data_IF_046797427917
#
_entry.id   IF_046797427917
#
_cell.length_a   1.000
_cell.length_b   1.000
_cell.length_c   1.000
_cell.angle_alpha   90.00
_cell.angle_beta   90.00
_cell.angle_gamma   90.00
#
_symmetry.space_group_name_H-M   'P 1'
#
loop_
_entity.id
_entity.type
_entity.pdbx_description
1 polymer ?
#
# COMPACT_ATOMS: atom_id res chain seq x y z
N UNK A 1 28.33 7.70 -1.32
CA UNK A 1 27.99 8.33 -2.31
C UNK A 1 27.34 9.71 -2.19
N UNK A 2 27.73 10.95 -2.88
CA UNK A 2 27.01 12.26 -2.51
C UNK A 2 25.68 12.51 -2.71
N UNK A 3 25.18 12.27 -3.74
CA UNK A 3 23.81 12.21 -4.24
C UNK A 3 23.54 10.89 -4.63
N UNK A 4 22.11 10.06 -4.19
CA UNK A 4 21.69 8.86 -4.66
C UNK A 4 20.27 9.27 -5.62
N UNK A 5 20.11 9.26 -6.71
CA UNK A 5 18.66 9.78 -7.61
C UNK A 5 18.23 8.06 -7.80
N UNK A 6 17.00 7.83 -7.31
CA UNK A 6 16.10 6.93 -7.08
C UNK A 6 14.84 7.54 -8.52
N UNK A 7 14.96 7.09 -9.17
CA UNK A 7 14.14 7.09 -10.57
C UNK A 7 12.44 6.38 -10.28
N UNK A 8 11.51 7.23 -10.91
CA UNK A 8 10.16 6.68 -10.58
C UNK A 8 10.05 4.93 -11.32
N UNK A 9 9.92 4.05 -11.52
CA UNK A 9 9.40 3.01 -12.29
C UNK A 9 10.98 2.33 -13.26
N UNK A 10 11.56 2.93 -12.74
CA UNK A 10 13.27 2.63 -12.86
C UNK A 10 14.02 1.46 -12.36
N UNK A 11 14.60 0.44 -13.05
CA UNK A 11 15.55 -0.55 -11.75
C UNK A 11 16.32 0.13 -11.06
N UNK A 12 16.05 -0.42 -10.00
CA UNK A 12 17.43 -0.03 -8.87
C UNK A 12 18.16 -1.82 -8.27
N UNK A 13 19.33 -1.53 -8.19
CA UNK A 13 20.26 -2.90 -7.75
C UNK A 13 21.16 -1.83 -6.76
N UNK A 14 21.37 -2.64 -5.46
CA UNK A 14 22.41 -2.24 -4.54
C UNK A 14 23.48 -3.22 -4.78
N UNK A 15 24.38 -3.78 -5.67
CA UNK A 15 25.02 -5.12 -4.73
C UNK A 15 25.44 -5.06 -3.54
N UNK A 16 25.96 -3.86 -2.84
CA UNK A 16 26.85 -3.39 -1.59
C UNK A 16 26.11 -2.24 -0.94
N UNK A 17 25.95 -2.33 0.31
CA UNK A 17 25.55 -1.19 1.38
C UNK A 17 26.40 -0.07 1.02
N UNK A 18 26.28 0.95 1.09
CA UNK A 18 26.93 2.57 1.04
C UNK A 18 25.99 3.41 1.52
N UNK A 19 26.72 4.38 1.53
CA UNK A 19 26.15 5.78 2.53
C UNK A 19 25.78 6.63 1.71
N UNK A 20 24.99 7.40 1.03
CA UNK A 20 24.19 8.59 0.37
C UNK A 20 24.27 9.56 1.60
N UNK A 21 24.99 10.71 0.91
CA UNK A 21 24.53 12.30 1.67
C UNK A 21 22.90 12.76 1.71
N UNK A 22 22.95 12.39 0.44
CA UNK A 22 21.53 12.94 -0.38
C UNK A 22 20.95 11.74 -1.08
N UNK A 23 19.23 11.51 -0.57
CA UNK A 23 18.57 10.75 -1.43
C UNK A 23 17.19 11.89 -2.27
N UNK A 24 17.33 12.03 -3.56
CA UNK A 24 16.07 12.13 -4.64
C UNK A 24 15.61 10.72 -4.87
N UNK A 25 14.30 10.82 -4.75
CA UNK A 25 13.34 9.79 -5.33
C UNK A 25 12.42 10.94 -6.05
N UNK A 26 12.21 10.92 -7.66
CA UNK A 26 11.77 11.72 -8.40
C UNK A 26 10.09 10.97 -8.43
N UNK A 27 9.16 10.19 -7.86
CA UNK A 27 8.11 9.71 -7.74
C UNK A 27 6.98 11.05 -7.36
N UNK A 28 6.39 11.19 -8.12
CA UNK A 28 5.22 12.18 -7.58
C UNK A 28 4.03 11.21 -6.98
N UNK A 29 4.31 11.74 -5.20
CA UNK A 29 2.79 10.80 -4.68
C UNK A 29 1.34 11.86 -4.76
N UNK A 30 0.05 11.12 -5.15
CA UNK A 30 -0.72 11.78 -5.03
C UNK A 30 -1.39 12.23 -3.56
N UNK A 31 -1.70 13.71 -3.44
CA UNK A 31 -1.76 13.98 -1.94
C UNK A 31 -3.24 14.37 -1.84
N UNK A 32 -3.93 13.24 -2.73
CA UNK A 32 -5.41 13.71 -2.27
C UNK A 32 -5.80 12.74 -1.30
N UNK A 33 -6.79 13.20 -0.48
CA UNK A 33 -7.22 13.14 0.59
C UNK A 33 -7.40 11.42 0.78
N UNK A 34 -7.16 10.62 1.53
CA UNK A 34 -7.49 9.04 1.88
C UNK A 34 -6.74 8.09 0.24
N UNK A 35 -6.15 8.93 -0.54
CA UNK A 35 -5.40 8.32 -1.67
C UNK A 35 -4.43 7.42 -1.06
N UNK A 36 -4.26 6.07 -1.19
CA UNK A 36 -3.15 5.45 -0.83
C UNK A 36 -2.22 5.05 -2.19
N UNK A 37 -0.69 5.00 -1.61
CA UNK A 37 -0.13 4.79 -2.38
C UNK A 37 0.67 3.31 -1.82
N UNK A 38 1.39 2.56 -2.73
CA UNK A 38 2.44 1.43 -2.24
C UNK A 38 3.78 2.22 -2.12
N UNK A 39 4.66 1.56 -1.21
CA UNK A 39 6.26 1.78 -1.55
C UNK A 39 7.19 1.28 -0.99
N UNK A 40 8.44 1.01 -1.40
CA UNK A 40 9.54 0.03 -0.76
C UNK A 40 10.67 1.26 -1.28
N UNK A 41 11.62 1.15 -0.07
CA UNK A 41 13.01 1.82 0.14
C UNK A 41 13.96 1.28 -0.01
N UNK A 42 15.46 1.38 -0.42
CA UNK A 42 16.68 0.95 -0.13
C UNK A 42 16.91 1.21 1.26
N UNK A 43 16.56 2.45 2.04
CA UNK A 43 16.96 2.68 2.86
C UNK A 43 15.92 2.86 4.29
N UNK A 44 16.82 2.98 5.55
CA UNK A 44 15.69 3.05 6.28
C UNK A 44 15.50 4.66 7.09
N UNK A 45 14.40 4.95 8.00
CA UNK A 45 14.23 6.30 7.66
C UNK A 45 13.00 6.51 9.36
N UNK A 46 13.06 7.63 9.97
CA UNK A 46 11.56 7.61 11.07
C UNK A 46 11.02 8.11 10.23
N UNK A 47 9.68 7.40 10.29
CA UNK A 47 8.19 8.42 10.16
C UNK A 47 7.82 9.86 10.55
N UNK A 48 8.15 10.09 11.21
CA UNK A 48 8.40 11.87 11.37
C UNK A 48 9.10 12.32 10.37
N UNK A 49 10.09 11.41 9.80
CA UNK A 49 10.68 12.74 8.36
C UNK A 49 9.70 12.39 7.23
N UNK A 50 8.82 11.43 7.01
CA UNK A 50 7.71 10.97 5.90
C UNK A 50 7.00 12.22 6.00
N UNK A 51 6.59 13.38 5.20
CA UNK A 51 5.44 13.58 4.90
C UNK A 51 4.09 12.77 4.68
N UNK A 52 3.57 12.72 5.75
CA UNK A 52 2.42 11.71 5.25
C UNK A 52 2.12 10.17 6.65
N UNK A 53 1.19 9.68 6.33
CA UNK A 53 1.05 8.45 7.13
C UNK A 53 1.43 7.15 6.44
N UNK A 54 2.39 6.88 7.35
CA UNK A 54 3.26 5.28 6.87
C UNK A 54 2.56 4.04 7.31
N UNK A 55 2.04 3.04 6.51
CA UNK A 55 1.28 1.79 7.43
C UNK A 55 1.97 0.53 6.69
N UNK A 56 2.44 -0.27 7.89
CA UNK A 56 2.83 -1.59 7.70
C UNK A 56 1.98 -2.55 7.30
N UNK A 57 2.03 -3.74 6.52
CA UNK A 57 1.18 -4.84 7.13
C UNK A 57 1.54 -5.63 8.40
N UNK A 58 0.29 -5.99 8.91
CA UNK A 58 0.04 -6.51 10.44
C UNK A 58 -0.84 -8.01 10.11
N UNK A 59 -1.64 -8.25 9.46
CA UNK A 59 -2.32 -9.28 9.76
C UNK A 59 -3.37 -9.44 8.51
N UNK A 60 -3.88 -10.75 8.68
CA UNK A 60 -5.29 -11.02 7.70
C UNK A 60 -6.03 -12.03 8.27
N UNK A 61 -7.39 -11.34 8.87
CA UNK A 61 -8.82 -11.80 8.93
C UNK A 61 -9.79 -12.32 8.37
N UNK A 62 -10.14 -13.17 7.71
CA UNK A 62 -11.02 -13.52 6.56
C UNK A 62 -10.32 -13.34 5.84
N UNK A 63 -11.13 -12.55 4.74
CA UNK A 63 -11.12 -11.51 3.60
C UNK A 63 -10.68 -10.16 3.80
N UNK A 64 -9.99 -10.05 5.10
CA UNK A 64 -9.46 -8.36 5.28
C UNK A 64 -7.83 -8.69 5.57
N UNK A 65 -7.43 -7.39 4.75
CA UNK A 65 -5.70 -7.04 5.22
C UNK A 65 -5.75 -6.12 6.04
N UNK A 66 -5.43 -6.50 6.92
CA UNK A 66 -4.94 -5.36 8.21
C UNK A 66 -3.43 -4.56 7.57
N UNK A 67 -3.53 -3.20 8.09
CA UNK A 67 -2.62 -2.32 8.13
C UNK A 67 -2.19 -1.78 9.57
N UNK A 68 -1.25 -1.46 10.12
CA UNK A 68 -1.04 -0.59 11.11
C UNK A 68 -0.08 0.41 10.82
N UNK A 69 -0.11 1.57 11.55
CA UNK A 69 0.61 2.75 11.40
C UNK A 69 1.89 2.48 11.57
N UNK A 70 3.25 2.33 10.75
CA UNK A 70 4.56 2.48 11.09
C UNK A 70 4.91 3.29 11.84
N UNK A 71 5.68 3.00 13.06
CA UNK A 71 6.93 3.48 13.69
C UNK A 71 8.11 3.96 13.09
N UNK A 72 8.58 3.05 12.11
CA UNK A 72 9.53 3.51 11.74
C UNK A 72 9.76 3.11 9.68
N UNK A 73 10.36 3.49 9.10
CA UNK A 73 10.27 3.25 7.69
C UNK A 73 11.75 2.38 8.09
N UNK A 74 11.83 0.98 7.43
CA UNK A 74 12.71 -0.23 7.61
C UNK A 74 13.25 -0.31 6.13
N UNK A 75 14.66 -0.02 5.81
CA UNK A 75 15.29 -0.68 4.45
C UNK A 75 14.46 -1.86 3.72
N UNK A 76 14.09 -2.10 2.38
CA UNK A 76 13.75 -3.11 1.91
C UNK A 76 12.75 -3.76 2.30
N UNK A 77 11.87 -3.01 2.85
CA UNK A 77 10.33 -3.50 3.42
C UNK A 77 9.19 -2.89 2.60
N UNK A 78 7.87 -3.70 2.16
CA UNK A 78 6.96 -2.55 1.66
C UNK A 78 6.15 -2.02 2.95
N UNK A 79 5.74 -1.04 2.45
CA UNK A 79 4.57 -0.24 2.79
C UNK A 79 3.82 0.45 2.52
N UNK A 80 2.39 0.59 2.88
CA UNK A 80 1.50 1.64 2.35
C UNK A 80 1.69 2.79 2.68
N UNK A 81 1.05 4.46 2.20
CA UNK A 81 1.32 5.47 2.37
C UNK A 81 0.06 6.15 1.97
N UNK A 82 -0.54 7.13 3.04
CA UNK A 82 -1.19 8.47 2.44
C UNK A 82 -0.61 9.44 2.70
N UNK A 83 -0.14 10.41 1.70
CA UNK A 83 1.28 11.16 1.54
C UNK A 83 0.63 12.68 1.26
N UNK A 84 1.26 13.09 2.34
CA UNK A 84 0.52 14.79 2.27
C UNK A 84 1.62 15.73 1.75
N UNK A 85 2.38 15.27 1.33
CA UNK A 85 3.73 15.80 0.26
C UNK A 85 3.85 15.10 -1.27
N UNK A 86 3.83 15.56 -2.23
CA UNK A 86 4.55 15.05 -3.61
C UNK A 86 5.81 14.29 -3.55
N UNK A 87 6.46 14.47 -2.75
CA UNK A 87 7.86 14.08 -2.52
C UNK A 87 7.59 13.59 -0.74
N UNK A 88 7.03 13.16 -0.30
CA UNK A 88 6.89 12.73 1.02
C UNK A 88 8.65 12.36 1.74
N UNK A 89 9.27 11.63 1.00
CA UNK A 89 10.68 11.27 1.37
C UNK A 89 11.65 12.41 1.44
N UNK A 90 12.20 12.99 2.71
CA UNK A 90 13.41 13.72 2.52
C UNK A 90 14.66 13.02 3.28
N UNK A 91 15.48 12.35 2.37
CA UNK A 91 16.76 11.74 3.44
C UNK A 91 18.65 12.17 3.28
N UNK A 92 18.48 12.39 4.19
CA UNK A 92 20.09 12.70 4.28
C UNK A 92 20.71 11.49 5.26
N UNK A 93 22.18 11.19 4.47
CA UNK A 93 23.29 10.94 5.27
C UNK A 93 22.70 9.78 5.89
N UNK A 94 21.93 9.05 5.23
CA UNK A 94 21.46 7.39 4.95
C UNK A 94 22.33 6.39 4.33
N UNK A 95 21.81 5.48 5.34
CA UNK A 95 22.50 3.84 4.80
C UNK A 95 21.93 3.40 3.30
N UNK A 96 22.14 3.39 2.97
CA UNK A 96 21.70 2.38 1.33
C UNK A 96 22.07 0.59 1.81
N UNK A 97 21.00 0.39 1.94
CA UNK A 97 21.16 -1.32 2.32
C UNK A 97 21.13 -1.85 0.73
N UNK A 98 22.08 -2.92 0.83
CA UNK A 98 22.14 -4.27 -0.65
C UNK A 98 21.11 -4.57 -0.66
N UNK A 99 20.58 -4.97 -2.39
CA UNK A 99 19.25 -5.15 -2.68
C UNK A 99 19.00 -7.03 -2.33
N UNK A 100 17.98 -7.17 -1.48
CA UNK A 100 17.68 -8.80 -1.57
C UNK A 100 17.11 -9.03 -2.11
N UNK A 101 17.29 -10.50 -2.63
CA UNK A 101 16.35 -11.27 -3.64
C UNK A 101 15.03 -11.64 -3.62
N UNK A 102 14.77 -10.91 -2.29
CA UNK A 102 13.30 -11.11 -1.89
C UNK A 102 12.97 -10.10 -0.98
N UNK A 103 11.87 -9.21 -0.95
CA UNK A 103 11.32 -8.21 -0.45
C UNK A 103 9.68 -8.40 0.08
N UNK A 104 9.53 -9.44 0.82
CA UNK A 104 8.00 -9.61 1.25
C UNK A 104 7.62 -9.13 3.40
N UNK A 105 6.66 -8.92 3.72
CA UNK A 105 6.43 -9.08 5.01
C UNK A 105 5.31 -10.25 4.98
N UNK A 106 5.57 -11.26 5.57
CA UNK A 106 4.63 -12.74 5.57
C UNK A 106 3.78 -12.16 6.94
N UNK A 107 2.51 -12.80 6.60
CA UNK A 107 1.51 -13.37 7.58
C UNK A 107 0.32 -14.59 7.01
N UNK A 108 0.84 -15.59 7.44
CA UNK A 108 0.17 -16.98 7.29
C UNK A 108 0.40 -16.87 5.65
N UNK A 109 -0.46 -16.95 4.91
CA UNK A 109 -0.39 -17.86 3.36
C UNK A 109 -0.64 -16.41 2.68
N UNK A 110 -0.54 -15.28 3.38
CA UNK A 110 -0.26 -13.88 2.71
C UNK A 110 1.06 -13.28 3.05
N UNK A 111 1.66 -12.83 2.33
CA UNK A 111 2.74 -11.53 2.25
C UNK A 111 2.19 -10.28 1.35
N UNK A 112 2.93 -9.18 1.77
CA UNK A 112 2.96 -7.96 1.51
C UNK A 112 4.14 -7.72 0.37
N UNK A 113 4.17 -7.99 -0.98
CA UNK A 113 5.84 -7.97 -2.14
C UNK A 113 6.00 -6.70 -2.17
N UNK A 114 6.97 -6.78 -2.17
CA UNK A 114 8.16 -5.42 -2.83
C UNK A 114 8.88 -6.06 -4.39
N UNK A 115 9.13 -4.89 -4.73
CA UNK A 115 10.29 -5.06 -5.56
C UNK A 115 11.53 -3.87 -6.03
N UNK A 116 12.25 -3.52 -6.55
CA UNK A 116 13.44 -2.88 -7.27
C UNK A 116 13.34 -3.09 -8.95
N UNK A 117 12.81 -4.39 -9.52
CA UNK A 117 12.78 -4.46 -10.96
C UNK A 117 11.47 -4.76 -11.43
N UNK A 118 11.58 -4.71 -12.57
CA UNK A 118 10.19 -4.68 -13.43
C UNK A 118 9.55 -6.08 -13.05
N UNK A 119 8.83 -6.72 -12.28
CA UNK A 119 7.97 -7.99 -12.64
C UNK A 119 6.49 -8.05 -12.91
N UNK A 120 6.50 -9.35 -14.02
CA UNK A 120 5.67 -9.78 -14.67
C UNK A 120 5.05 -10.71 -13.08
N UNK A 121 3.97 -10.66 -13.10
CA UNK A 121 2.96 -11.61 -12.15
C UNK A 121 1.58 -11.59 -12.53
N UNK A 122 1.72 -13.27 -12.74
CA UNK A 122 0.40 -13.98 -12.88
C UNK A 122 0.00 -14.88 -11.90
N UNK A 123 -0.95 -14.97 -12.12
CA UNK A 123 -2.23 -15.62 -10.63
C UNK A 123 -1.86 -17.02 -11.54
N UNK A 124 -2.20 -18.01 -10.32
CA UNK A 124 -2.19 -19.22 -10.89
C UNK A 124 -3.30 -19.98 -9.78
N UNK A 125 -3.08 -21.74 -9.88
CA UNK A 125 -3.51 -22.36 -8.91
C UNK A 125 -2.98 -22.69 -7.43
N UNK A 126 -2.14 -22.08 -7.24
CA UNK A 126 -1.02 -21.87 -6.09
C UNK A 126 -0.77 -20.90 -5.87
N UNK A 127 -0.81 -19.51 -6.55
CA UNK A 127 -0.23 -18.03 -5.70
C UNK A 127 -1.33 -17.35 -6.74
N UNK A 128 -1.81 -16.55 -5.81
CA UNK A 128 -2.58 -14.66 -6.51
C UNK A 128 -1.82 -13.96 -6.01
N UNK A 129 -1.81 -12.90 -7.02
CA UNK A 129 -1.98 -11.52 -6.77
C UNK A 129 -2.74 -10.82 -6.45
N UNK A 130 -2.67 -9.68 -5.49
CA UNK A 130 -3.85 -8.56 -5.71
C UNK A 130 -3.00 -7.22 -6.02
N UNK A 131 -3.82 -6.42 -6.46
CA UNK A 131 -3.43 -5.12 -6.58
C UNK A 131 -4.41 -4.27 -5.81
N UNK A 132 -3.72 -2.88 -5.58
CA UNK A 132 -4.86 -2.07 -4.77
C UNK A 132 -5.93 -1.01 -5.62
N UNK A 133 -7.17 -1.41 -5.78
CA UNK A 133 -7.50 -0.68 -6.68
C UNK A 133 -9.29 -0.07 -5.55
N UNK A 134 -9.49 1.06 -5.67
CA UNK A 134 -10.99 1.70 -5.27
C UNK A 134 -10.76 1.36 -3.59
N UNK A 135 -10.46 1.35 -3.04
CA UNK A 135 -10.26 1.33 -1.45
C UNK A 135 -10.03 -0.37 -0.93
N UNK A 136 -9.74 -1.20 -2.40
CA UNK A 136 -9.62 -2.12 -1.69
C UNK A 136 -8.24 -3.51 -2.49
N UNK A 137 -8.17 -4.23 -2.20
CA UNK A 137 -7.06 -5.33 -3.29
C UNK A 137 -8.20 -6.44 -3.94
N UNK A 138 -7.36 -5.95 -5.02
CA UNK A 138 -8.19 -6.87 -6.07
C UNK A 138 -7.39 -8.04 -7.06
N UNK A 139 -7.81 -9.19 -7.07
CA UNK A 139 -7.04 -9.76 -7.61
C UNK A 139 -6.77 -9.48 -9.08
N UNK A 140 -5.74 -9.95 -9.25
CA UNK A 140 -5.25 -9.99 -10.76
C UNK A 140 -4.69 -11.12 -11.38
N UNK A 141 -5.04 -11.09 -12.31
CA UNK A 141 -5.03 -12.44 -13.03
C UNK A 141 -3.28 -12.59 -13.65
N UNK A 142 -3.22 -11.67 -14.43
CA UNK A 142 -2.22 -10.71 -15.07
C UNK A 142 -1.82 -9.33 -14.47
N UNK A 143 -0.44 -9.11 -14.25
CA UNK A 143 -0.32 -7.84 -14.19
C UNK A 143 1.26 -7.46 -14.21
N UNK A 144 1.85 -5.87 -14.18
CA UNK A 144 2.86 -5.78 -13.71
C UNK A 144 3.38 -5.20 -12.28
N UNK A 145 3.97 -5.29 -11.90
CA UNK A 145 4.94 -5.02 -10.54
C UNK A 145 5.80 -4.00 -10.71
N UNK A 146 5.78 -2.68 -10.90
CA UNK A 146 6.64 -2.07 -11.46
C UNK A 146 7.82 -1.64 -9.89
N UNK A 147 9.06 -0.81 -10.48
CA UNK A 147 9.90 -0.92 -9.43
C UNK A 147 9.73 0.31 -8.24
N UNK A 148 9.87 -0.29 -7.19
CA UNK A 148 9.39 0.64 -5.75
C UNK A 148 8.32 0.36 -5.45
N UNK A 149 7.10 -0.41 -6.12
CA UNK A 149 5.68 -0.76 -5.99
C UNK A 149 5.67 -1.90 -5.06
N UNK A 150 4.85 -2.10 -4.48
CA UNK A 150 4.35 -3.34 -4.20
C UNK A 150 2.77 -3.67 -4.30
N UNK A 151 2.41 -4.84 -3.67
CA UNK A 151 1.17 -5.74 -3.98
C UNK A 151 1.02 -6.58 -2.86
N UNK A 152 -0.33 -7.23 -2.89
CA UNK A 152 -0.32 -8.62 -1.97
C UNK A 152 -0.20 -10.11 -3.10
N UNK A 153 0.59 -10.76 -2.22
CA UNK A 153 0.44 -12.40 -2.86
C UNK A 153 -0.42 -12.99 -1.75
N UNK A 154 -0.79 -14.03 -2.33
CA UNK A 154 -1.29 -14.91 -1.49
C UNK A 154 -1.09 -16.27 -2.48
N UNK A 155 -0.78 -17.63 -0.92
CA UNK A 155 0.20 -18.63 -1.65
C UNK A 155 -1.22 -19.59 -1.11
N UNK A 156 -2.67 -19.45 -0.73
CA UNK A 156 -3.98 -20.23 -0.62
C UNK A 156 -4.93 -20.89 -2.15
N UNK A 157 -4.88 -21.81 -2.24
CA UNK A 157 -6.15 -22.15 -3.62
C UNK A 157 -7.47 -21.64 -3.66
N UNK A 158 -7.71 -21.10 -2.07
CA UNK A 158 -9.29 -20.71 -2.04
C UNK A 158 -9.26 -18.78 -2.20
N UNK A 159 -8.35 -18.57 -2.64
CA UNK A 159 -8.02 -16.78 -2.17
C UNK A 159 -9.22 -16.29 -3.49
N UNK A 160 -9.85 -14.97 -2.31
CA UNK A 160 -11.49 -14.38 -2.96
C UNK A 160 -10.63 -13.24 -4.07
N UNK A 161 -11.76 -13.12 -4.61
CA UNK A 161 -11.39 -12.11 -5.68
C UNK A 161 -11.32 -10.72 -5.67
N UNK A 162 -11.47 -10.55 -4.19
CA UNK A 162 -11.25 -9.18 -3.19
C UNK A 162 -11.03 -9.04 -1.80
N UNK A 163 -9.93 -8.55 -1.42
CA UNK A 163 -10.01 -8.55 0.02
C UNK A 163 -10.10 -6.96 0.56
N UNK A 164 -10.50 -6.85 1.62
CA UNK A 164 -10.54 -5.46 1.99
C UNK A 164 -9.63 -5.11 2.87
N UNK A 165 -9.43 -3.92 3.22
CA UNK A 165 -8.52 -2.84 3.37
C UNK A 165 -8.90 -2.16 5.17
N UNK A 166 -7.81 -2.39 5.56
CA UNK A 166 -7.86 -2.00 6.79
C UNK A 166 -6.74 -1.27 7.44
N UNK A 167 -6.74 0.27 7.37
CA UNK A 167 -5.29 1.08 8.21
C UNK A 167 -5.70 1.75 8.85
N UNK A 168 -4.57 0.71 10.14
CA UNK A 168 -5.19 1.24 12.08
C UNK A 168 -6.45 1.06 12.69
N UNK A 169 -7.05 0.14 12.11
CA UNK A 169 -8.58 -0.19 12.58
C UNK A 169 -9.53 -0.22 11.52
N UNK A 170 -9.40 0.87 11.03
CA UNK A 170 -10.81 1.55 10.07
C UNK A 170 -10.57 0.94 8.51
N UNK A 171 -11.69 0.62 8.21
CA UNK A 171 -12.05 0.55 6.88
C UNK A 171 -11.82 1.33 6.03
N UNK A 172 -10.76 0.38 5.12
CA UNK A 172 -10.70 2.22 3.61
C UNK A 172 -11.70 1.20 2.74
N UNK A 173 -12.26 2.19 1.89
CA UNK A 173 -13.38 2.05 0.87
C UNK A 173 -14.62 2.27 0.84
N UNK A 174 -15.05 2.46 1.95
CA UNK A 174 -16.41 3.18 1.99
C UNK A 174 -16.46 4.20 2.32
N UNK A 175 -15.88 5.53 1.97
CA UNK A 175 -16.19 6.53 2.34
C UNK A 175 -17.95 7.07 2.44
N UNK A 176 -18.50 7.10 3.31
CA UNK A 176 -20.02 6.78 3.25
C UNK A 176 -20.90 6.74 4.07
N UNK A 177 -20.56 5.76 5.03
CA UNK A 177 -21.37 5.03 6.32
C UNK A 177 -21.18 5.28 7.31
N UNK A 178 -21.15 6.64 7.69
CA UNK A 178 -20.87 6.65 9.15
C UNK A 178 -21.85 6.00 9.99
N UNK A 179 -20.86 5.18 10.95
CA UNK A 179 -22.23 4.13 11.65
C UNK A 179 -23.10 5.22 12.49
N UNK A 180 -23.07 6.65 12.57
CA UNK A 180 -23.65 7.25 13.41
C UNK A 180 -24.81 7.85 13.08
N UNK A 181 -25.08 7.70 11.34
CA UNK A 181 -26.34 7.88 10.67
C UNK A 181 -27.47 6.84 11.31
N UNK A 182 -27.77 6.69 12.19
CA UNK A 182 -29.15 5.71 12.67
C UNK A 182 -30.15 6.10 11.67
N UNK A 183 -30.30 7.18 10.51
CA UNK A 183 -31.36 7.44 9.86
C UNK A 183 -30.57 7.47 8.59
N UNK A 184 -31.12 7.22 7.18
CA UNK A 184 -30.34 7.51 6.10
C UNK A 184 -31.87 7.67 5.30
N UNK A 185 -31.47 8.92 4.53
CA UNK A 185 -32.66 9.24 3.38
C UNK A 185 -32.63 7.97 1.87
N UNK A 186 -33.40 7.50 1.46
CA UNK A 186 -33.84 6.32 0.34
C UNK A 186 -34.69 7.22 -0.54
N UNK A 187 -33.65 6.93 -1.65
CA UNK A 187 -33.85 7.50 -3.02
C UNK A 187 -34.31 6.67 -4.36
N UNK A 188 -35.26 7.25 -5.26
CA UNK A 188 -35.70 5.96 -6.29
C UNK A 188 -34.72 6.16 -7.36
N UNK A 189 -34.91 5.24 -8.72
CA UNK A 189 -33.99 5.54 -9.73
C UNK A 189 -34.20 6.94 -10.26
N UNK A 190 -35.05 7.77 -10.13
CA UNK A 190 -35.16 9.04 -10.65
C UNK A 190 -34.47 10.19 -9.47
N UNK A 191 -34.11 9.73 -8.91
CA UNK A 191 -33.87 10.48 -7.42
C UNK A 191 -34.42 11.32 -6.97
N UNK A 192 -35.87 10.72 -6.83
CA UNK A 192 -36.81 11.71 -5.96
C UNK A 192 -36.62 10.73 -4.72
N UNK A 193 -36.73 11.79 -3.46
CA UNK A 193 -36.59 11.14 -2.28
C UNK A 193 -38.15 10.13 -1.56
N UNK A 194 -38.14 8.94 -1.57
CA UNK A 194 -38.70 8.12 -1.57
C UNK A 194 -39.65 7.92 0.38
N UNK A 195 -38.40 8.01 0.77
CA UNK A 195 -38.13 8.25 2.53
C UNK A 195 -37.06 8.70 3.09
N UNK A 196 -37.77 9.67 4.17
CA UNK A 196 -36.71 10.19 5.20
C UNK A 196 -36.78 9.62 6.44
N UNK A 197 -35.30 9.84 6.50
CA UNK A 197 -35.03 9.02 7.90
C UNK A 197 -35.39 8.22 8.70
N UNK A 198 -35.15 6.94 7.35
CA UNK A 198 -35.29 5.68 7.85
C UNK A 198 -33.68 4.82 8.85
N UNK A 199 -34.37 3.90 9.56
CA UNK A 199 -33.12 3.80 10.48
C UNK A 199 -32.31 2.13 9.66
N UNK A 200 -31.01 2.27 9.12
CA UNK A 200 -30.08 2.06 8.36
C UNK A 200 -30.59 0.24 8.88
N UNK A 201 -30.89 -0.79 7.87
CA UNK A 201 -31.06 -2.20 8.21
C UNK A 201 -29.55 -2.42 8.81
N UNK A 202 -29.35 -3.04 10.43
CA UNK A 202 -28.07 -3.71 10.11
C UNK A 202 -27.65 -5.18 10.30
#
# INVERSE_FOLDING_TARGET
VASLKLTDAQPFNAPTAFTATTVNYDRAFSTEANYISSFVLPYSMNVSDVQGEVYEFASVEANTINFKKATTVEANKPYLIVATAANPFKATNVKVEATPAVMETVNGDYAHVGTYTKQEVISDATTTYYGYANGQFVKANTGTLNPFRTMIKATNTAAPATLSLKLDGEVTGIVGVNSELGKVNVYNLEGKLVRSQVAAAT
#
